data_IF_405817296696
#
_entry.id   IF_405817296696
#
_cell.length_a   1.000
_cell.length_b   1.000
_cell.length_c   1.000
_cell.angle_alpha   90.00
_cell.angle_beta   90.00
_cell.angle_gamma   90.00
#
_symmetry.space_group_name_H-M   'P 1'
#
loop_
_entity.id
_entity.type
_entity.pdbx_description
1 polymer ?
#
# COMPACT_ATOMS: atom_id res chain seq x y z
N UNK A 1 -19.89 25.46 -35.70
CA UNK A 1 -18.41 25.70 -34.89
C UNK A 1 -17.87 24.57 -34.15
N UNK A 2 -16.72 24.33 -35.03
CA UNK A 2 -15.32 23.36 -35.39
C UNK A 2 -14.92 23.55 -34.32
N UNK A 3 -14.85 23.07 -32.81
CA UNK A 3 -13.70 22.62 -32.10
C UNK A 3 -12.41 22.21 -32.19
N UNK A 4 -11.26 22.98 -32.46
CA UNK A 4 -9.98 22.54 -32.63
C UNK A 4 -9.07 22.06 -31.43
N UNK A 5 -8.80 20.80 -31.33
CA UNK A 5 -7.90 20.39 -30.37
C UNK A 5 -6.91 20.12 -30.81
N UNK A 6 -5.85 21.53 -30.11
CA UNK A 6 -4.53 21.27 -30.20
C UNK A 6 -3.35 20.84 -29.08
N UNK A 7 -2.99 19.39 -29.63
CA UNK A 7 -2.50 18.39 -28.63
C UNK A 7 -1.00 19.24 -28.18
N UNK A 8 -0.77 18.79 -26.76
CA UNK A 8 0.28 19.41 -26.66
C UNK A 8 1.28 18.51 -26.22
N UNK A 9 2.28 18.19 -27.58
CA UNK A 9 3.57 17.56 -27.91
C UNK A 9 4.57 17.68 -27.07
N UNK A 10 5.47 18.02 -26.33
CA UNK A 10 6.65 18.22 -25.86
C UNK A 10 7.54 17.27 -27.08
N UNK A 11 8.50 18.07 -28.04
CA UNK A 11 9.32 17.73 -28.80
C UNK A 11 10.49 18.03 -28.13
N UNK A 12 11.36 17.20 -27.67
CA UNK A 12 12.84 17.16 -26.52
C UNK A 12 13.53 16.96 -27.96
N UNK A 13 14.42 17.69 -27.98
CA UNK A 13 15.57 17.63 -29.26
C UNK A 13 16.83 17.24 -28.55
N UNK A 14 17.36 15.44 -28.16
CA UNK A 14 18.40 15.43 -27.51
C UNK A 14 20.09 15.43 -28.24
N UNK A 15 20.39 16.84 -28.25
CA UNK A 15 22.20 16.63 -29.00
C UNK A 15 22.95 15.87 -27.99
N UNK A 16 23.65 14.94 -28.19
CA UNK A 16 25.01 14.20 -27.63
C UNK A 16 24.79 12.82 -27.36
N UNK A 17 25.26 11.38 -27.44
CA UNK A 17 24.98 10.28 -27.17
C UNK A 17 25.55 10.11 -26.25
N UNK A 18 24.68 9.86 -25.08
CA UNK A 18 24.97 9.71 -23.83
C UNK A 18 25.34 8.17 -23.64
N UNK A 19 26.42 8.10 -22.78
CA UNK A 19 26.87 6.88 -22.37
C UNK A 19 25.71 5.28 -22.38
N UNK A 20 25.71 4.41 -23.15
CA UNK A 20 24.57 3.54 -23.14
C UNK A 20 24.30 2.89 -21.79
N UNK A 21 23.07 2.85 -20.91
CA UNK A 21 22.77 2.58 -19.94
C UNK A 21 22.41 0.79 -20.20
N UNK A 22 23.12 0.44 -19.60
CA UNK A 22 22.54 -1.68 -19.97
C UNK A 22 21.49 -1.76 -20.29
N UNK A 23 21.34 -2.09 -21.13
CA UNK A 23 19.49 -2.67 -21.34
C UNK A 23 19.61 -3.97 -20.61
N UNK A 24 18.36 -3.95 -19.94
CA UNK A 24 17.98 -5.15 -19.29
C UNK A 24 17.51 -5.71 -20.58
N UNK A 25 17.58 -7.41 -20.67
CA UNK A 25 16.65 -8.25 -21.93
C UNK A 25 15.52 -8.30 -21.73
N UNK A 26 14.89 -8.23 -22.84
CA UNK A 26 13.62 -8.63 -23.01
C UNK A 26 13.28 -10.19 -22.34
N UNK A 27 12.03 -10.20 -21.39
CA UNK A 27 11.43 -11.32 -20.62
C UNK A 27 11.18 -12.03 -21.83
N UNK A 28 11.41 -13.42 -21.58
CA UNK A 28 11.19 -14.37 -22.13
C UNK A 28 10.24 -14.78 -22.63
N UNK A 29 9.69 -15.42 -24.10
CA UNK A 29 8.14 -15.10 -24.52
C UNK A 29 7.24 -16.25 -23.41
N UNK A 30 6.89 -15.95 -22.70
CA UNK A 30 5.66 -16.56 -21.68
C UNK A 30 4.62 -17.16 -22.62
N UNK A 31 4.93 -18.63 -22.54
CA UNK A 31 3.27 -19.34 -23.13
C UNK A 31 2.30 -18.60 -23.45
N UNK A 32 1.63 -18.23 -24.14
CA UNK A 32 -0.14 -17.49 -24.29
C UNK A 32 -0.94 -18.86 -24.93
N UNK A 33 -1.85 -19.26 -24.28
CA UNK A 33 -2.65 -20.33 -24.80
C UNK A 33 -2.44 -21.91 -25.69
N UNK A 34 -3.74 -22.65 -24.82
CA UNK A 34 -3.40 -23.91 -25.36
C UNK A 34 -3.22 -24.24 -26.50
N UNK A 35 -2.48 -25.60 -27.11
CA UNK A 35 -2.24 -26.50 -28.01
C UNK A 35 -1.75 -27.82 -27.56
N UNK A 36 -2.08 -29.27 -27.72
CA UNK A 36 -0.97 -29.99 -27.70
C UNK A 36 -0.25 -30.58 -28.66
N UNK A 37 1.19 -30.37 -28.74
CA UNK A 37 1.99 -30.98 -29.30
C UNK A 37 3.53 -30.98 -28.78
N UNK A 38 3.86 -32.14 -28.85
CA UNK A 38 5.38 -32.36 -28.24
C UNK A 38 6.66 -31.87 -28.67
N UNK A 39 6.60 -30.48 -28.24
CA UNK A 39 7.55 -29.70 -28.66
C UNK A 39 9.17 -29.82 -28.29
N UNK A 40 10.21 -30.60 -29.03
CA UNK A 40 11.67 -30.73 -28.47
C UNK A 40 12.15 -29.23 -28.52
N UNK A 41 11.90 -28.14 -29.43
CA UNK A 41 12.16 -27.15 -29.60
C UNK A 41 12.05 -25.84 -28.23
N UNK A 42 10.95 -26.17 -27.62
CA UNK A 42 10.86 -25.55 -26.34
C UNK A 42 12.26 -25.32 -24.94
N UNK A 43 12.55 -27.17 -25.25
CA UNK A 43 13.79 -27.09 -24.43
C UNK A 43 15.02 -26.62 -24.66
N UNK A 44 15.50 -26.32 -25.63
CA UNK A 44 16.48 -25.88 -26.64
C UNK A 44 16.57 -24.19 -26.86
N UNK A 45 15.19 -23.93 -26.71
CA UNK A 45 15.29 -22.48 -26.36
C UNK A 45 15.20 -21.69 -24.93
N UNK A 46 15.18 -22.65 -23.93
CA UNK A 46 15.96 -22.41 -22.57
C UNK A 46 16.87 -22.50 -22.23
N UNK A 47 17.36 -23.29 -23.00
CA UNK A 47 18.71 -24.03 -22.77
C UNK A 47 19.79 -22.94 -22.90
N UNK A 48 19.55 -22.22 -24.16
CA UNK A 48 20.26 -20.85 -25.40
C UNK A 48 20.00 -20.04 -23.99
N UNK A 49 19.06 -19.49 -23.40
CA UNK A 49 19.02 -18.61 -22.33
C UNK A 49 19.81 -18.96 -21.65
N UNK A 50 19.66 -19.84 -20.49
CA UNK A 50 20.85 -20.47 -19.66
C UNK A 50 22.13 -20.19 -20.11
N UNK A 51 22.30 -20.48 -21.27
CA UNK A 51 24.22 -20.42 -21.18
C UNK A 51 24.51 -19.00 -21.79
N UNK A 52 23.84 -18.30 -22.19
CA UNK A 52 23.87 -16.32 -22.38
C UNK A 52 23.58 -15.87 -20.92
N UNK A 53 23.40 -16.24 -19.99
CA UNK A 53 23.14 -15.70 -18.95
C UNK A 53 24.75 -16.07 -18.10
N UNK A 54 24.44 -17.57 -18.03
CA UNK A 54 26.25 -18.03 -17.41
C UNK A 54 27.51 -17.40 -18.42
N UNK A 55 28.23 -17.44 -19.20
CA UNK A 55 28.70 -16.60 -20.25
C UNK A 55 28.99 -14.83 -19.99
N UNK A 56 27.83 -14.18 -19.57
CA UNK A 56 28.04 -13.35 -18.65
C UNK A 56 28.54 -13.22 -17.18
N UNK A 57 27.96 -14.20 -16.72
CA UNK A 57 28.49 -14.29 -14.99
C UNK A 57 30.10 -14.60 -15.25
N UNK A 58 30.18 -15.33 -15.82
CA UNK A 58 31.99 -15.13 -16.33
C UNK A 58 32.38 -14.04 -16.53
N UNK A 59 32.15 -13.42 -17.46
CA UNK A 59 32.42 -11.68 -18.00
C UNK A 59 32.58 -10.96 -16.79
N UNK A 60 31.83 -11.26 -15.54
CA UNK A 60 31.93 -10.43 -14.63
C UNK A 60 32.69 -10.79 -13.22
N UNK A 61 33.86 -11.77 -13.28
CA UNK A 61 34.80 -12.02 -12.50
C UNK A 61 35.65 -10.92 -12.62
N UNK A 62 36.19 -10.52 -11.63
CA UNK A 62 37.05 -9.25 -11.07
C UNK A 62 38.69 -10.18 -11.55
N UNK A 63 39.61 -9.57 -12.64
CA UNK A 63 40.52 -10.24 -12.73
C UNK A 63 41.64 -10.16 -11.36
N UNK A 64 42.07 -10.99 -10.80
CA UNK A 64 42.97 -11.13 -9.61
C UNK A 64 44.12 -9.79 -9.69
N UNK A 65 43.80 -8.87 -9.50
CA UNK A 65 45.46 -8.13 -8.99
C UNK A 65 46.00 -7.64 -7.51
N UNK A 66 46.58 -8.95 -7.21
CA UNK A 66 47.66 -9.05 -5.77
C UNK A 66 48.29 -7.50 -5.84
N UNK A 67 47.24 -7.13 -4.16
CA UNK A 67 47.76 -5.36 -4.26
C UNK A 67 47.53 -5.37 -2.45
N UNK A 68 48.56 -5.81 -1.73
CA UNK A 68 48.60 -5.48 -0.04
C UNK A 68 47.98 -3.77 0.00
N UNK A 69 47.48 -4.22 0.91
CA UNK A 69 47.22 -2.80 1.66
C UNK A 69 46.77 -3.08 3.08
N UNK A 70 47.61 -2.38 4.31
CA UNK A 70 47.39 -2.92 5.64
C UNK A 70 45.76 -2.96 6.43
N UNK A 71 45.78 -3.70 7.60
CA UNK A 71 45.03 -3.84 8.60
C UNK A 71 44.95 -2.07 9.37
N UNK A 72 44.06 -2.17 9.53
CA UNK A 72 43.62 -0.47 10.18
C UNK A 72 42.34 -0.70 10.83
N UNK A 73 42.03 -1.18 12.20
CA UNK A 73 40.97 -1.12 12.94
C UNK A 73 40.03 -0.45 13.16
N UNK A 74 38.76 -1.17 13.20
CA UNK A 74 37.94 0.46 12.64
C UNK A 74 37.88 0.57 14.83
N UNK A 75 37.96 2.20 15.36
CA UNK A 75 37.53 2.26 16.08
C UNK A 75 36.26 1.75 17.13
N UNK A 76 35.95 1.01 17.99
CA UNK A 76 34.74 0.79 18.50
C UNK A 76 33.91 2.66 18.75
N UNK A 77 33.22 2.68 17.54
CA UNK A 77 31.89 3.34 18.35
C UNK A 77 31.35 3.09 19.06
N UNK A 78 31.51 3.75 20.65
CA UNK A 78 30.92 3.74 21.11
C UNK A 78 29.38 4.04 21.26
N UNK A 79 28.71 3.33 21.66
CA UNK A 79 27.16 3.09 21.28
C UNK A 79 26.66 3.88 22.83
N UNK A 80 27.18 5.28 23.05
CA UNK A 80 26.13 5.92 24.15
C UNK A 80 26.20 7.66 23.82
N UNK A 81 24.44 7.73 23.05
CA UNK A 81 23.88 8.94 23.48
C UNK A 81 24.45 9.92 23.06
N UNK A 82 23.52 10.10 21.83
CA UNK A 82 22.95 11.62 21.86
C UNK A 82 21.26 11.58 21.52
N UNK A 83 20.35 11.58 22.33
CA UNK A 83 19.14 12.11 22.06
C UNK A 83 18.83 13.22 21.52
N UNK A 84 18.60 13.22 20.06
CA UNK A 84 17.78 14.14 19.56
C UNK A 84 16.36 14.14 19.51
N UNK A 85 15.61 13.90 20.35
CA UNK A 85 13.88 14.08 20.79
C UNK A 85 13.86 15.31 20.30
N UNK A 86 14.16 15.84 19.10
CA UNK A 86 14.06 17.00 19.00
C UNK A 86 12.54 16.57 18.65
N UNK A 87 11.65 16.91 19.35
CA UNK A 87 10.14 17.39 19.18
C UNK A 87 9.67 16.58 17.61
N UNK A 88 9.61 16.43 16.96
CA UNK A 88 9.08 16.36 15.43
C UNK A 88 7.57 16.29 15.63
N UNK A 89 7.10 17.53 15.80
CA UNK A 89 6.17 17.53 15.77
C UNK A 89 4.70 17.00 14.94
N UNK A 90 4.03 15.95 15.55
CA UNK A 90 3.27 14.92 15.11
C UNK A 90 2.50 15.59 13.78
N UNK A 91 2.33 15.07 13.04
CA UNK A 91 1.69 15.64 12.00
C UNK A 91 0.50 15.44 12.22
N UNK A 92 -0.33 16.24 11.66
CA UNK A 92 -1.80 16.05 11.66
C UNK A 92 -2.53 14.53 11.07
N UNK A 93 -1.33 14.15 10.14
CA UNK A 93 -1.36 12.63 9.57
C UNK A 93 -1.69 11.56 10.20
N UNK A 94 -0.80 12.02 11.48
CA UNK A 94 -0.60 10.78 12.66
C UNK A 94 -1.95 10.94 13.93
N UNK A 95 -2.26 11.76 13.55
CA UNK A 95 -3.88 11.46 15.01
C UNK A 95 -4.64 10.02 14.35
N UNK A 96 -4.84 10.00 15.74
CA UNK A 96 -5.18 8.33 16.01
C UNK A 96 -4.27 7.23 15.42
N UNK A 97 -2.83 7.36 15.68
CA UNK A 97 -2.18 6.18 14.84
C UNK A 97 -2.23 4.84 15.91
N UNK A 98 -2.34 3.43 15.70
CA UNK A 98 -1.83 3.06 14.68
C UNK A 98 -3.24 3.14 13.93
N UNK A 99 -4.16 2.69 14.37
CA UNK A 99 -5.52 2.09 13.83
C UNK A 99 -6.41 3.07 13.29
N UNK A 100 -6.31 4.68 13.29
CA UNK A 100 -6.67 5.77 12.59
C UNK A 100 -6.22 6.72 11.99
N UNK A 101 -4.95 6.71 11.89
CA UNK A 101 -3.95 7.49 11.52
C UNK A 101 -4.17 7.50 9.73
N UNK A 102 -3.80 8.36 9.14
CA UNK A 102 -3.71 8.87 7.43
C UNK A 102 -2.71 7.91 7.12
N UNK A 103 -2.51 7.70 6.18
CA UNK A 103 -1.40 7.33 5.28
C UNK A 103 -0.32 7.76 5.42
N UNK A 104 0.99 6.62 5.71
CA UNK A 104 2.29 6.87 5.87
C UNK A 104 2.84 8.11 4.88
N UNK A 105 4.11 9.04 5.88
CA UNK A 105 3.95 9.88 4.77
C UNK A 105 5.49 9.75 3.69
N UNK A 106 5.01 9.55 2.69
CA UNK A 106 6.26 9.12 1.51
C UNK A 106 7.22 10.27 1.20
N UNK A 107 7.12 11.47 1.55
CA UNK A 107 8.21 12.84 1.76
C UNK A 107 9.37 12.37 3.31
N UNK A 108 8.43 12.23 4.17
CA UNK A 108 9.38 12.25 5.41
C UNK A 108 9.90 10.33 5.86
N UNK A 109 9.33 9.69 4.51
CA UNK A 109 9.83 8.60 4.70
C UNK A 109 11.26 8.08 3.64
N UNK A 110 11.31 9.07 2.91
CA UNK A 110 12.40 9.71 2.25
C UNK A 110 13.45 10.70 2.67
N UNK A 111 13.81 11.33 3.97
CA UNK A 111 14.31 12.23 4.57
C UNK A 111 13.57 12.79 5.27
N UNK A 112 12.82 14.03 5.03
CA UNK A 112 12.14 14.89 5.14
C UNK A 112 10.71 15.49 4.52
N UNK A 113 10.24 15.97 5.27
CA UNK A 113 8.61 16.80 4.93
C UNK A 113 8.56 18.05 4.78
N UNK A 114 8.68 18.74 4.00
CA UNK A 114 8.38 20.12 4.10
C UNK A 114 7.08 20.76 4.63
N UNK A 115 6.33 20.27 4.73
CA UNK A 115 4.92 20.31 5.40
C UNK A 115 4.89 20.39 7.18
N UNK A 116 5.87 19.60 7.60
CA UNK A 116 5.94 19.53 8.92
C UNK A 116 4.63 19.02 9.41
N UNK A 117 3.93 19.65 10.84
CA UNK A 117 2.91 19.16 11.62
C UNK A 117 1.63 19.17 11.10
N UNK A 118 1.71 20.44 9.70
CA UNK A 118 0.38 20.48 9.21
C UNK A 118 0.17 18.89 7.93
N UNK A 119 1.63 18.57 7.92
CA UNK A 119 1.62 17.75 6.77
C UNK A 119 -0.05 16.35 7.04
N UNK A 120 -0.77 16.18 6.21
CA UNK A 120 -1.85 15.48 5.85
C UNK A 120 -1.50 13.77 6.11
N UNK A 121 -0.90 13.42 6.03
CA UNK A 121 -0.23 12.30 6.31
C UNK A 121 0.61 11.84 7.32
N UNK A 122 0.52 10.46 7.75
CA UNK A 122 1.22 10.05 9.18
C UNK A 122 2.72 10.34 8.66
N UNK A 123 3.62 10.58 10.18
CA UNK A 123 4.56 10.84 10.18
C UNK A 123 5.54 9.86 11.31
N UNK A 124 4.49 8.85 12.08
CA UNK A 124 4.64 7.99 12.71
C UNK A 124 5.04 6.49 12.39
N UNK A 125 6.03 6.01 12.77
CA UNK A 125 6.77 4.90 12.44
C UNK A 125 5.38 3.80 12.20
N UNK A 126 5.53 3.17 10.96
CA UNK A 126 4.99 2.23 10.29
C UNK A 126 5.89 1.00 10.54
N UNK A 127 5.64 0.03 11.12
CA UNK A 127 6.73 -0.79 11.05
C UNK A 127 6.34 -2.20 10.75
N UNK A 128 4.84 -2.05 10.24
CA UNK A 128 4.12 -3.44 9.34
C UNK A 128 3.01 -2.62 8.19
N UNK A 129 3.61 -3.27 6.91
CA UNK A 129 3.34 -3.29 5.47
C UNK A 129 1.47 -3.42 5.79
N UNK A 130 0.36 -2.43 6.37
CA UNK A 130 -0.61 -2.41 6.17
C UNK A 130 -0.86 -3.54 5.22
N UNK A 131 -1.92 -4.58 5.25
CA UNK A 131 -2.41 -5.66 3.86
C UNK A 131 -3.29 -5.19 2.98
N UNK A 132 -2.63 -5.07 2.32
CA UNK A 132 -3.72 -4.42 0.87
C UNK A 132 -4.68 -5.41 0.14
N UNK A 133 -5.84 -5.34 -0.16
CA UNK A 133 -6.48 -5.93 -1.26
C UNK A 133 -5.58 -6.06 -2.30
N UNK A 134 -5.34 -7.52 -2.66
CA UNK A 134 -5.44 -7.60 -3.88
C UNK A 134 -6.11 -6.79 -5.40
N UNK A 135 -5.74 -6.80 -6.81
CA UNK A 135 -6.41 -6.54 -7.65
C UNK A 135 -7.64 -7.31 -8.07
N UNK A 136 -7.90 -8.66 -8.00
CA UNK A 136 -9.31 -9.32 -7.80
C UNK A 136 -10.14 -8.85 -7.08
N UNK A 137 -9.75 -8.83 -5.31
CA UNK A 137 -10.51 -8.34 -4.54
C UNK A 137 -11.19 -7.16 -4.59
N UNK A 138 -10.40 -5.93 -5.09
CA UNK A 138 -10.43 -4.67 -5.30
C UNK A 138 -11.92 -4.40 -6.62
N UNK A 139 -11.83 -5.23 -7.11
CA UNK A 139 -12.28 -5.24 -8.46
C UNK A 139 -13.64 -6.20 -7.94
N UNK A 140 -13.66 -7.16 -7.34
CA UNK A 140 -14.99 -7.89 -6.39
C UNK A 140 -15.71 -6.59 -5.80
N UNK A 141 -14.97 -5.86 -4.95
CA UNK A 141 -15.61 -5.03 -4.21
C UNK A 141 -16.05 -4.17 -4.75
N UNK A 142 -15.71 -3.72 -5.45
CA UNK A 142 -16.44 -2.39 -6.85
C UNK A 142 -17.61 -2.85 -7.63
N UNK A 143 -17.63 -4.00 -7.86
CA UNK A 143 -19.07 -4.95 -8.48
C UNK A 143 -20.17 -4.99 -7.59
N UNK A 144 -19.90 -4.55 -6.07
CA UNK A 144 -20.71 -5.04 -4.80
C UNK A 144 -21.86 -3.48 -5.06
N UNK A 145 -22.45 -3.40 -4.51
CA UNK A 145 -23.41 -2.39 -4.42
C UNK A 145 -22.77 -1.89 -3.45
N UNK A 146 -23.40 -0.76 -2.62
CA UNK A 146 -22.63 -0.04 -1.35
C UNK A 146 -23.46 -0.84 -0.13
N UNK A 147 -24.78 -1.36 -0.22
CA UNK A 147 -25.21 -2.09 0.74
C UNK A 147 -24.72 -2.93 1.18
N UNK A 148 -24.22 -3.58 0.24
CA UNK A 148 -23.75 -4.97 0.29
C UNK A 148 -22.09 -4.82 1.17
N UNK A 149 -21.43 -3.72 0.16
CA UNK A 149 -20.05 -3.31 0.91
C UNK A 149 -20.43 -3.01 2.91
N UNK A 150 -21.14 -2.32 2.79
CA UNK A 150 -21.39 -1.84 4.06
C UNK A 150 -21.97 -3.36 5.20
N UNK A 151 -22.49 -3.89 4.83
CA UNK A 151 -23.28 -5.33 5.49
C UNK A 151 -22.39 -6.26 5.22
N UNK A 152 -20.93 -6.24 4.42
CA UNK A 152 -20.10 -6.90 4.72
C UNK A 152 -19.09 -6.44 5.73
N UNK A 153 -18.75 -5.21 5.87
CA UNK A 153 -17.81 -4.37 6.68
C UNK A 153 -17.93 -4.16 8.11
N UNK A 154 -19.37 -4.07 8.68
CA UNK A 154 -19.82 -3.87 9.66
C UNK A 154 -19.35 -4.60 10.51
N UNK A 155 -19.37 -6.39 10.65
CA UNK A 155 -18.92 -6.70 11.06
C UNK A 155 -17.45 -6.67 11.50
N UNK A 156 -16.74 -6.33 11.00
CA UNK A 156 -15.26 -6.28 10.55
C UNK A 156 -14.90 -5.07 11.77
N UNK A 157 -15.61 -3.86 11.14
CA UNK A 157 -15.64 -2.28 12.53
C UNK A 157 -16.17 -2.68 13.67
N UNK A 158 -17.15 -3.60 13.95
CA UNK A 158 -17.34 -3.94 15.39
C UNK A 158 -15.92 -4.59 15.98
N UNK A 159 -15.72 -5.88 15.54
CA UNK A 159 -14.62 -6.76 16.04
C UNK A 159 -13.76 -5.64 16.08
N UNK A 160 -12.62 -5.32 14.86
CA UNK A 160 -11.37 -4.06 14.87
C UNK A 160 -11.98 -3.15 16.21
N UNK A 161 -12.68 -2.42 16.55
CA UNK A 161 -13.12 -1.73 17.41
C UNK A 161 -12.96 -2.23 18.93
N UNK A 162 -13.56 -3.43 19.12
CA UNK A 162 -12.79 -4.11 20.19
C UNK A 162 -11.63 -4.67 20.53
N UNK A 163 -11.03 -5.31 19.40
CA UNK A 163 -9.59 -5.99 19.13
C UNK A 163 -8.60 -5.10 19.84
N UNK A 164 -8.90 -3.25 19.25
CA UNK A 164 -7.75 -2.73 18.82
C UNK A 164 -8.00 -1.69 20.13
N UNK A 165 -9.01 -1.79 21.02
CA UNK A 165 -9.35 -1.12 22.39
C UNK A 165 -9.87 0.38 21.53
N UNK A 166 -10.61 0.47 21.16
CA UNK A 166 -11.05 1.81 20.14
C UNK A 166 -11.59 2.45 21.81
N UNK A 167 -11.91 3.83 21.82
CA UNK A 167 -12.70 4.29 22.65
C UNK A 167 -14.00 3.88 22.37
N UNK A 168 -14.90 3.22 22.88
CA UNK A 168 -15.74 2.59 22.99
C UNK A 168 -17.41 3.14 22.56
N UNK A 169 -17.11 4.60 23.67
CA UNK A 169 -18.40 5.08 22.96
C UNK A 169 -18.16 5.84 21.31
N UNK A 170 -17.22 6.28 21.07
CA UNK A 170 -16.94 7.37 20.19
C UNK A 170 -16.79 6.32 18.60
N UNK A 171 -16.10 5.00 19.33
CA UNK A 171 -16.46 3.92 17.70
C UNK A 171 -18.05 3.45 17.87
N UNK A 172 -18.27 3.11 18.86
CA UNK A 172 -19.96 2.73 18.87
C UNK A 172 -20.88 3.27 18.01
N UNK A 173 -20.30 4.67 18.08
CA UNK A 173 -21.57 5.72 17.64
C UNK A 173 -20.78 6.27 16.06
N UNK A 174 -19.56 5.93 15.51
CA UNK A 174 -19.56 5.67 14.29
C UNK A 174 -19.92 4.43 13.75
N UNK A 175 -20.07 3.61 13.98
CA UNK A 175 -20.65 1.79 13.86
C UNK A 175 -22.20 2.43 13.87
N UNK A 176 -22.62 3.13 14.71
CA UNK A 176 -24.21 3.18 15.15
C UNK A 176 -24.71 4.42 13.98
N UNK A 177 -24.10 5.21 13.57
CA UNK A 177 -24.16 5.90 12.49
C UNK A 177 -24.35 4.76 10.92
N UNK A 178 -23.43 4.11 10.64
CA UNK A 178 -22.83 3.19 9.74
C UNK A 178 -24.77 2.51 9.42
N UNK A 179 -24.79 1.49 10.69
CA UNK A 179 -25.91 0.60 10.76
C UNK A 179 -27.33 1.56 10.72
N UNK A 180 -27.19 2.88 10.68
CA UNK A 180 -28.42 3.46 10.62
C UNK A 180 -28.46 3.85 8.68
N UNK A 181 -27.25 3.70 8.24
CA UNK A 181 -27.01 4.47 6.96
C UNK A 181 -27.70 2.86 6.13
N UNK A 182 -27.14 1.78 6.27
CA UNK A 182 -27.46 0.49 6.57
C UNK A 182 -29.09 0.55 6.02
N UNK A 183 -29.86 0.72 7.29
CA UNK A 183 -30.95 0.46 7.26
C UNK A 183 -31.97 1.92 6.27
N UNK A 184 -31.44 2.35 6.33
CA UNK A 184 -31.85 3.64 5.00
C UNK A 184 -32.02 3.23 3.54
N UNK A 185 -31.00 2.04 3.13
CA UNK A 185 -30.73 1.62 1.80
C UNK A 185 -31.74 0.81 1.47
N UNK A 186 -31.74 0.52 0.68
CA UNK A 186 -33.06 -0.30 0.07
C UNK A 186 -32.09 -1.86 -0.13
N UNK A 187 -33.10 -2.97 0.52
CA UNK A 187 -32.43 -4.50 0.71
C UNK A 187 -31.47 -4.89 0.01
N UNK A 188 -30.42 -4.99 0.14
CA UNK A 188 -29.12 -5.89 -0.75
C UNK A 188 -29.72 -5.77 -2.03
N UNK A 189 -29.47 -5.76 -3.11
CA UNK A 189 -29.47 -6.88 -3.84
C UNK A 189 -28.53 -8.11 -3.94
N UNK A 190 -29.06 -8.66 -3.35
CA UNK A 190 -27.92 -9.57 -2.88
C UNK A 190 -27.27 -10.72 -3.96
N UNK A 191 -26.38 -9.75 -4.44
CA UNK A 191 -25.31 -10.23 -5.40
C UNK A 191 -25.36 -12.04 -5.00
N UNK A 192 -25.11 -13.34 -6.15
CA UNK A 192 -25.00 -14.50 -5.23
C UNK A 192 -23.93 -14.38 -5.23
N UNK A 193 -23.03 -14.06 -4.23
CA UNK A 193 -21.66 -14.11 -3.98
C UNK A 193 -20.64 -15.28 -3.78
N UNK A 194 -19.98 -16.06 -4.28
CA UNK A 194 -19.47 -17.37 -4.38
C UNK A 194 -18.88 -17.83 -3.00
N UNK A 195 -19.51 -18.56 -2.15
CA UNK A 195 -18.80 -18.36 -0.58
C UNK A 195 -17.16 -18.72 -0.53
N UNK A 196 -16.74 -18.90 -1.22
CA UNK A 196 -15.03 -19.09 -1.67
C UNK A 196 -14.18 -17.84 -1.71
N UNK A 197 -15.35 -16.74 -2.14
CA UNK A 197 -14.51 -15.61 -2.67
C UNK A 197 -14.82 -14.86 -1.26
N UNK A 198 -16.06 -14.74 -0.92
CA UNK A 198 -16.21 -14.14 0.25
C UNK A 198 -15.33 -14.36 1.26
N UNK A 199 -14.86 -15.70 2.02
CA UNK A 199 -14.12 -16.83 2.50
C UNK A 199 -12.57 -15.60 2.16
N UNK A 200 -11.99 -15.77 1.32
CA UNK A 200 -10.86 -14.98 0.82
C UNK A 200 -10.79 -14.21 1.23
N UNK A 201 -11.85 -13.20 1.10
CA UNK A 201 -12.32 -11.11 1.11
C UNK A 201 -12.04 -11.18 2.82
N UNK A 202 -12.77 -11.93 3.28
CA UNK A 202 -12.88 -12.60 4.93
C UNK A 202 -11.63 -11.86 5.85
N UNK A 203 -11.27 -13.09 5.24
CA UNK A 203 -9.39 -12.88 5.78
C UNK A 203 -8.71 -11.94 5.65
N UNK A 204 -8.68 -11.02 4.55
CA UNK A 204 -8.04 -9.87 4.56
C UNK A 204 -8.22 -8.55 5.46
N UNK A 205 -9.73 -8.83 5.19
CA UNK A 205 -10.42 -7.76 5.69
C UNK A 205 -10.28 -7.65 7.28
N UNK A 206 -10.22 -9.08 7.98
CA UNK A 206 -10.06 -9.42 9.37
C UNK A 206 -8.81 -8.43 10.14
N UNK A 207 -7.38 -8.45 8.83
CA UNK A 207 -6.20 -7.80 9.21
C UNK A 207 -5.98 -6.18 8.50
N UNK A 208 -7.41 -5.60 8.03
CA UNK A 208 -7.07 -4.44 8.00
C UNK A 208 -7.15 -3.35 9.32
N UNK A 209 -6.60 -2.39 9.49
CA UNK A 209 -6.95 -1.19 10.33
C UNK A 209 -8.54 -0.87 10.52
N UNK A 210 -8.75 0.03 11.46
CA UNK A 210 -9.93 0.74 11.38
C UNK A 210 -10.73 1.44 10.41
N UNK A 211 -9.67 2.31 10.22
CA UNK A 211 -9.43 3.67 9.06
C UNK A 211 -9.53 2.71 7.82
N UNK A 212 -8.44 1.56 7.32
CA UNK A 212 -9.02 0.89 6.04
C UNK A 212 -10.52 0.47 6.01
N UNK A 213 -10.99 -0.05 6.65
CA UNK A 213 -12.29 -0.57 6.74
C UNK A 213 -13.89 0.60 6.71
N UNK A 214 -13.21 1.93 7.24
CA UNK A 214 -14.09 2.84 6.86
C UNK A 214 -13.78 3.52 5.53
N UNK A 215 -12.66 3.19 5.36
CA UNK A 215 -12.20 4.12 3.77
C UNK A 215 -13.04 3.31 2.51
N UNK A 216 -13.39 1.80 2.89
CA UNK A 216 -14.31 1.02 2.13
C UNK A 216 -15.56 1.10 2.02
N UNK A 217 -15.81 1.52 2.96
CA UNK A 217 -17.19 2.04 3.11
C UNK A 217 -18.13 2.81 1.97
N UNK A 218 -17.07 3.37 1.18
CA UNK A 218 -17.70 4.67 0.37
C UNK A 218 -18.91 5.62 0.74
N UNK A 219 -18.20 5.72 2.49
CA UNK A 219 -19.35 6.84 3.31
C UNK A 219 -18.66 8.02 3.63
N UNK A 220 -17.95 8.71 1.97
CA UNK A 220 -17.35 10.01 2.10
C UNK A 220 -18.19 10.82 2.01
N UNK A 221 -20.00 10.43 1.66
CA UNK A 221 -20.92 11.41 1.43
C UNK A 221 -22.02 11.66 3.03
N UNK A 222 -21.10 11.53 4.25
CA UNK A 222 -21.81 11.17 5.81
C UNK A 222 -20.79 12.19 6.41
N UNK A 223 -21.41 13.84 6.21
CA UNK A 223 -20.72 14.76 7.31
C UNK A 223 -20.64 14.25 8.38
N UNK A 224 -21.60 13.38 9.29
CA UNK A 224 -22.16 13.02 10.14
C UNK A 224 -20.90 12.01 10.84
N UNK A 225 -20.67 11.17 9.37
CA UNK A 225 -19.71 10.05 10.21
C UNK A 225 -18.19 10.96 10.52
N UNK A 226 -17.56 11.49 9.53
CA UNK A 226 -16.69 12.49 8.95
C UNK A 226 -16.44 13.03 10.49
N UNK A 227 -17.32 13.86 10.81
CA UNK A 227 -17.52 13.87 12.24
C UNK A 227 -17.29 13.36 13.49
N UNK A 228 -17.95 12.43 13.51
CA UNK A 228 -17.52 11.16 14.53
C UNK A 228 -16.28 10.63 14.28
N UNK A 229 -15.89 9.81 13.17
CA UNK A 229 -14.26 9.98 12.82
C UNK A 229 -13.16 10.85 13.62
N UNK A 230 -13.36 12.29 13.56
CA UNK A 230 -12.27 13.21 14.05
C UNK A 230 -12.59 12.97 15.53
N UNK A 231 -13.63 12.93 15.65
CA UNK A 231 -13.56 12.57 17.62
C UNK A 231 -13.54 11.39 18.27
N UNK A 232 -13.70 10.46 17.39
CA UNK A 232 -12.88 9.17 17.47
C UNK A 232 -11.28 9.04 17.07
N UNK A 233 -10.56 9.50 16.63
CA UNK A 233 -9.42 10.00 16.49
C UNK A 233 -8.45 10.93 17.47
N UNK A 234 -9.40 11.84 17.98
CA UNK A 234 -9.00 12.37 19.35
C UNK A 234 -9.19 11.88 20.23
N UNK A 235 -9.92 11.26 20.50
CA UNK A 235 -10.05 10.44 22.07
C UNK A 235 -8.59 9.10 21.87
N UNK A 236 -9.25 8.80 20.87
CA UNK A 236 -8.05 7.27 21.17
C UNK A 236 -6.46 7.86 21.27
N UNK A 237 -6.36 8.93 21.00
CA UNK A 237 -4.96 9.91 20.24
C UNK A 237 -4.85 10.15 21.90
N UNK A 238 -5.81 10.69 22.74
CA UNK A 238 -5.81 10.53 24.17
C UNK A 238 -5.75 9.58 25.30
N UNK A 239 -5.85 8.46 24.67
CA UNK A 239 -6.03 7.47 25.45
C UNK A 239 -4.56 6.81 25.50
N UNK A 240 -3.64 6.81 24.54
CA UNK A 240 -2.61 6.40 23.75
C UNK A 240 -1.79 7.15 24.32
N UNK A 241 -1.56 8.43 24.97
CA UNK A 241 -0.39 9.23 25.12
C UNK A 241 0.09 9.09 26.63
#
# INVERSE_FOLDING_TARGET
>A
MALKFEATFISMKTTEPAKKRSQSLPAPPGRSGASSTTDKDSVGQVQRYLDQLMDRAENLRPEDQDGQVEEQMAPERNAEEVQEEENKATSQGSLGHPELCRRPCIYLQKGDCAEGANCGYCHDAHHERSKKLDKRQREFLRSLDDSSILALLLPHLRIRAHEATLPETEAGEVVSLLERKLATMAPATAPAIPMWQLSRLNKVLKKLTFIRLMRLATCHELPDVDEALVRLQEAYSINLA
#
